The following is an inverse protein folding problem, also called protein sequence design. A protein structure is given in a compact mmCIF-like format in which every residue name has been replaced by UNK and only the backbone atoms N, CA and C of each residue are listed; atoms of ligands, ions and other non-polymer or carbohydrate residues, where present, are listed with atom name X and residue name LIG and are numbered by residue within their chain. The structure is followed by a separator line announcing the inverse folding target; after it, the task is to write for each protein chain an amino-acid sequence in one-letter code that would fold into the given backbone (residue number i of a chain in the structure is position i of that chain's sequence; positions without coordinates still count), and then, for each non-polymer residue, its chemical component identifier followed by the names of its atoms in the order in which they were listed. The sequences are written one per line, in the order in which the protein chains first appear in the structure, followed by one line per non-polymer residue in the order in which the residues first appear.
data_IF_311969080278
#
_entry.id   IF_311969080278
#
_cell.length_a   1.000
_cell.length_b   1.000
_cell.length_c   1.000
_cell.angle_alpha   90.00
_cell.angle_beta   90.00
_cell.angle_gamma   90.00
#
_symmetry.space_group_name_H-M   'P 1'
#
loop_
_entity.id
_entity.type
_entity.pdbx_description
1 polymer ?
#
# COMPACT_ATOMS: atom_id res chain seq x y z
N UNK A 1 -5.18 -11.77 -27.26
CA UNK A 1 -3.76 -11.62 -26.30
C UNK A 1 -5.33 -11.29 -25.00
N UNK A 2 -5.40 -11.58 -24.30
CA UNK A 2 -5.55 -10.69 -23.04
C UNK A 2 -4.08 -10.59 -22.10
N UNK A 3 -3.90 -8.86 -21.72
CA UNK A 3 -2.93 -8.56 -20.91
C UNK A 3 -3.30 -8.41 -19.72
N UNK A 4 -2.71 -8.78 -18.58
CA UNK A 4 -3.06 -8.49 -17.25
C UNK A 4 -2.24 -7.57 -16.75
N UNK A 5 -1.97 -6.09 -16.41
CA UNK A 5 -1.25 -5.36 -15.53
C UNK A 5 -1.42 -5.84 -14.04
N UNK A 6 -0.18 -5.26 -13.79
CA UNK A 6 0.06 -5.25 -11.72
C UNK A 6 -0.40 -6.45 -11.41
N UNK A 7 -0.47 -8.12 -11.95
CA UNK A 7 -0.62 -9.09 -11.89
C UNK A 7 -0.83 -9.66 -10.44
N UNK A 8 -0.12 -9.26 -9.74
CA UNK A 8 0.46 -9.56 -8.46
C UNK A 8 -0.70 -8.98 -7.39
N UNK A 9 -1.41 -8.12 -8.18
CA UNK A 9 -2.79 -7.54 -7.68
C UNK A 9 -3.94 -8.40 -6.98
N UNK A 10 -3.80 -9.72 -8.09
CA UNK A 10 -4.88 -10.56 -8.72
C UNK A 10 -4.65 -11.79 -7.79
N UNK A 11 -3.53 -12.21 -7.34
CA UNK A 11 -2.80 -13.09 -6.96
C UNK A 11 -3.11 -13.76 -5.56
N UNK A 12 -3.70 -12.81 -4.83
CA UNK A 12 -4.23 -13.51 -3.42
C UNK A 12 -5.64 -13.20 -2.95
N UNK A 13 -6.19 -12.49 -3.63
CA UNK A 13 -7.97 -12.95 -3.30
C UNK A 13 -8.79 -12.95 -4.32
N UNK A 14 -9.72 -12.91 -4.09
CA UNK A 14 -11.50 -13.44 -4.72
C UNK A 14 -11.46 -12.70 -6.06
N UNK A 15 -10.71 -11.93 -6.22
CA UNK A 15 -10.51 -10.60 -7.33
C UNK A 15 -9.83 -11.59 -8.74
N UNK A 16 -8.94 -11.87 -8.14
CA UNK A 16 -8.05 -12.65 -9.06
C UNK A 16 -8.80 -14.02 -9.50
N UNK A 17 -9.69 -14.90 -8.62
CA UNK A 17 -10.21 -15.90 -9.20
C UNK A 17 -11.58 -15.68 -10.06
N UNK A 18 -12.17 -14.02 -9.72
CA UNK A 18 -13.96 -13.70 -10.70
C UNK A 18 -12.67 -13.31 -11.62
N UNK A 19 -11.52 -12.82 -12.13
CA UNK A 19 -10.79 -11.89 -12.96
C UNK A 19 -10.87 -13.49 -14.30
N UNK A 20 -10.42 -14.55 -14.14
CA UNK A 20 -9.63 -15.61 -14.38
C UNK A 20 -11.17 -16.16 -14.70
N UNK A 21 -12.73 -16.48 -13.99
CA UNK A 21 -13.67 -16.80 -14.54
C UNK A 21 -14.24 -15.91 -15.61
N UNK A 22 -13.97 -14.85 -15.19
CA UNK A 22 -14.91 -14.04 -16.52
C UNK A 22 -14.07 -14.03 -17.84
N UNK A 23 -12.79 -13.90 -18.03
CA UNK A 23 -11.93 -14.25 -19.06
C UNK A 23 -11.92 -16.05 -19.86
N UNK A 24 -12.71 -16.96 -19.17
CA UNK A 24 -12.47 -18.16 -19.55
C UNK A 24 -14.32 -17.90 -20.14
N UNK A 25 -15.15 -16.82 -19.51
CA UNK A 25 -16.67 -16.57 -19.96
C UNK A 25 -16.32 -16.28 -21.19
N UNK A 26 -15.45 -15.24 -21.25
CA UNK A 26 -15.37 -14.73 -22.66
C UNK A 26 -14.54 -15.35 -23.72
N UNK A 27 -14.07 -16.26 -23.17
CA UNK A 27 -13.20 -17.25 -24.13
C UNK A 27 -14.13 -18.08 -24.60
N UNK A 28 -15.40 -18.47 -24.12
CA UNK A 28 -16.54 -19.72 -24.72
C UNK A 28 -17.25 -18.88 -25.51
N UNK A 29 -17.42 -17.65 -25.35
CA UNK A 29 -18.60 -17.01 -25.92
C UNK A 29 -17.69 -16.50 -27.14
N UNK A 30 -16.37 -15.90 -26.98
CA UNK A 30 -15.73 -16.10 -28.47
C UNK A 30 -15.11 -17.10 -29.22
N UNK A 31 -15.56 -18.33 -28.52
CA UNK A 31 -15.16 -19.43 -29.32
C UNK A 31 -13.30 -19.68 -29.70
N UNK A 32 -12.86 -18.82 -28.42
CA UNK A 32 -11.38 -19.04 -28.81
C UNK A 32 -10.31 -18.85 -27.44
N UNK A 33 -9.09 -19.29 -26.95
CA UNK A 33 -8.47 -19.56 -26.34
C UNK A 33 -7.47 -18.32 -26.20
N UNK A 34 -7.50 -17.35 -25.86
CA UNK A 34 -6.29 -15.95 -25.65
C UNK A 34 -5.44 -16.39 -25.00
N UNK A 35 -4.61 -16.21 -25.26
CA UNK A 35 -3.26 -15.69 -24.71
C UNK A 35 -3.12 -14.59 -24.06
N UNK A 36 -2.36 -15.39 -22.48
CA UNK A 36 -2.34 -14.71 -21.26
C UNK A 36 -1.19 -14.16 -20.88
N UNK A 37 -0.91 -12.38 -20.63
CA UNK A 37 0.12 -12.17 -20.51
C UNK A 37 -0.09 -11.45 -19.18
N UNK A 38 0.64 -11.21 -18.03
CA UNK A 38 0.89 -11.13 -17.04
C UNK A 38 2.21 -9.83 -17.12
N UNK A 39 2.07 -8.76 -16.86
CA UNK A 39 2.35 -7.56 -16.10
C UNK A 39 2.99 -7.42 -14.43
N UNK A 40 3.84 -7.38 -14.55
CA UNK A 40 4.29 -6.64 -12.82
C UNK A 40 5.56 -6.35 -12.72
N UNK A 41 5.87 -5.12 -11.57
CA UNK A 41 7.16 -5.04 -11.50
C UNK A 41 7.40 -6.26 -10.06
N UNK A 42 6.66 -6.48 -9.48
CA UNK A 42 7.07 -7.42 -8.06
C UNK A 42 6.10 -8.70 -8.08
N UNK A 43 7.08 -9.84 -8.47
CA UNK A 43 6.59 -11.30 -8.20
C UNK A 43 7.81 -11.79 -7.70
N UNK A 44 7.12 -12.46 -6.74
CA UNK A 44 8.11 -12.95 -5.39
C UNK A 44 8.42 -14.91 -5.85
N UNK A 45 6.91 -14.81 -6.75
CA UNK A 45 6.97 -16.35 -7.02
C UNK A 45 6.08 -16.44 -8.70
N UNK A 46 7.31 -16.12 -9.53
CA UNK A 46 6.78 -16.11 -11.34
C UNK A 46 6.07 -16.91 -11.50
N UNK A 47 6.38 -18.49 -11.10
CA UNK A 47 6.45 -19.69 -11.33
C UNK A 47 4.75 -19.99 -11.35
N UNK A 48 4.38 -19.69 -9.89
CA UNK A 48 3.23 -20.02 -9.45
C UNK A 48 2.20 -18.73 -10.16
N UNK A 49 2.79 -17.99 -10.30
CA UNK A 49 1.98 -16.84 -11.36
C UNK A 49 1.65 -17.00 -12.32
N UNK A 50 2.81 -17.49 -13.18
CA UNK A 50 2.17 -18.23 -14.69
C UNK A 50 1.52 -19.06 -14.57
N UNK A 51 1.47 -20.53 -13.34
CA UNK A 51 0.73 -21.17 -13.26
C UNK A 51 -0.79 -20.69 -13.16
N UNK A 52 -1.28 -19.91 -11.94
CA UNK A 52 -2.52 -18.97 -12.14
C UNK A 52 -2.83 -18.78 -13.17
N UNK A 53 -2.07 -17.86 -14.17
CA UNK A 53 -2.28 -17.50 -15.50
C UNK A 53 -2.61 -17.76 -16.57
N UNK A 54 -2.00 -19.60 -16.21
CA UNK A 54 -2.45 -20.82 -17.20
C UNK A 54 -3.82 -21.58 -16.74
N UNK A 55 -4.35 -21.15 -15.82
CA UNK A 55 -4.97 -22.03 -15.33
C UNK A 55 -6.67 -22.46 -16.50
N UNK A 56 -6.92 -23.71 -16.61
CA UNK A 56 -8.08 -23.67 -17.45
C UNK A 56 -7.62 -23.73 -19.39
N UNK A 57 -6.13 -23.06 -19.25
CA UNK A 57 -6.00 -22.55 -20.76
C UNK A 57 -5.50 -24.46 -21.45
N UNK A 58 -4.59 -25.18 -20.57
CA UNK A 58 -3.53 -26.32 -21.21
C UNK A 58 -2.27 -25.39 -21.82
N UNK A 59 -2.17 -24.52 -21.45
CA UNK A 59 -0.82 -23.63 -22.29
C UNK A 59 0.16 -23.79 -21.03
N UNK A 60 1.39 -23.89 -21.76
CA UNK A 60 2.83 -24.02 -21.29
C UNK A 60 3.04 -22.40 -20.25
N UNK A 61 3.63 -22.17 -19.68
CA UNK A 61 3.84 -20.90 -18.86
C UNK A 61 5.41 -20.39 -19.52
N UNK A 62 5.88 -19.42 -20.19
CA UNK A 62 6.72 -18.81 -20.42
C UNK A 62 6.93 -17.59 -19.28
N UNK A 63 8.26 -17.15 -18.75
CA UNK A 63 8.48 -16.76 -17.56
C UNK A 63 9.93 -16.04 -18.20
N UNK A 64 9.86 -15.17 -19.06
CA UNK A 64 11.20 -13.98 -19.81
C UNK A 64 11.81 -13.56 -18.13
N UNK A 65 13.25 -14.01 -18.03
CA UNK A 65 14.38 -13.53 -17.23
C UNK A 65 14.99 -12.29 -17.68
N UNK A 66 14.43 -11.30 -17.59
CA UNK A 66 15.13 -10.00 -17.74
C UNK A 66 16.15 -9.79 -16.60
N UNK A 67 17.41 -9.25 -16.77
CA UNK A 67 18.09 -8.98 -16.30
C UNK A 67 18.10 -7.31 -16.04
N UNK A 68 17.36 -6.57 -15.08
CA UNK A 68 17.72 -5.41 -14.87
C UNK A 68 18.43 -5.00 -13.97
N UNK A 69 19.56 -3.67 -14.39
CA UNK A 69 20.34 -3.14 -13.58
C UNK A 69 19.81 -2.63 -12.27
N UNK A 70 19.99 -3.56 -11.20
CA UNK A 70 19.28 -2.96 -9.67
C UNK A 70 19.37 -1.20 -9.52
N UNK A 71 18.68 -0.05 -9.33
CA UNK A 71 18.80 0.90 -9.08
C UNK A 71 18.74 0.84 -8.10
N UNK A 72 19.81 1.82 -6.99
CA UNK A 72 20.01 1.78 -5.90
C UNK A 72 19.03 2.58 -4.71
N UNK A 73 19.10 2.15 -3.56
CA UNK A 73 18.12 2.28 -2.71
C UNK A 73 18.23 3.54 -1.49
N UNK A 74 17.90 4.06 -0.85
CA UNK A 74 18.26 5.21 0.28
C UNK A 74 16.52 4.69 1.25
N UNK A 75 16.96 4.15 2.24
CA UNK A 75 15.89 3.60 3.11
C UNK A 75 16.69 4.35 4.67
N UNK A 76 15.84 4.28 5.05
CA UNK A 76 15.66 5.41 6.52
C UNK A 76 14.72 4.84 7.28
N UNK A 77 15.02 4.33 8.76
CA UNK A 77 13.69 3.97 9.44
C UNK A 77 14.13 4.81 11.03
N UNK A 78 12.92 5.80 11.28
CA UNK A 78 13.13 6.04 12.61
C UNK A 78 12.19 5.73 13.56
N UNK A 79 12.22 5.56 14.90
CA UNK A 79 11.25 5.09 15.74
C UNK A 79 11.27 6.07 16.96
N UNK A 80 9.64 6.52 16.63
CA UNK A 80 9.10 7.23 18.29
C UNK A 80 8.51 6.97 18.82
N UNK A 81 8.58 6.98 20.23
CA UNK A 81 7.35 7.04 21.43
C UNK A 81 6.21 7.85 21.16
N UNK A 82 5.45 7.49 21.01
CA UNK A 82 4.10 8.41 21.26
C UNK A 82 3.53 8.16 22.77
N UNK A 83 3.03 9.74 23.61
CA UNK A 83 2.73 9.53 24.81
C UNK A 83 0.97 9.38 24.25
N UNK A 84 0.35 8.32 25.20
CA UNK A 84 -1.87 8.28 25.07
C UNK A 84 -1.43 9.77 25.70
N UNK A 85 -2.18 10.79 25.05
CA UNK A 85 -2.44 11.53 26.11
C UNK A 85 -3.92 11.52 26.87
N UNK A 86 -4.93 10.59 26.32
CA UNK A 86 -5.85 9.90 26.79
C UNK A 86 -5.67 9.60 28.29
N UNK A 87 -4.09 8.67 28.54
CA UNK A 87 -4.14 7.99 29.92
C UNK A 87 -3.60 9.26 30.86
N UNK A 88 -3.57 10.86 30.69
CA UNK A 88 -2.45 11.29 31.17
C UNK A 88 -4.27 12.17 32.10
N UNK A 89 -4.92 12.24 31.40
CA UNK A 89 -6.18 12.83 32.15
C UNK A 89 -6.72 12.39 33.57
N UNK A 90 -6.09 11.31 33.81
CA UNK A 90 -6.51 10.84 35.04
C UNK A 90 -5.32 10.60 36.52
N UNK A 91 -4.18 11.70 36.33
CA UNK A 91 -3.19 11.28 36.82
C UNK A 91 -2.86 13.03 37.35
N UNK A 92 -2.77 13.43 38.50
CA UNK A 92 -2.05 14.17 39.36
C UNK A 92 -0.67 14.36 38.47
N UNK A 93 0.14 14.87 37.87
CA UNK A 93 1.31 15.40 37.48
C UNK A 93 2.29 16.64 38.54
N UNK A 94 2.96 15.32 38.89
CA UNK A 94 4.04 16.66 40.04
C UNK A 94 4.09 17.95 39.31
N UNK A 95 3.59 19.30 39.85
CA UNK A 95 4.37 20.69 39.36
C UNK A 95 5.80 20.77 38.69
N UNK A 96 6.32 20.26 39.63
CA UNK A 96 8.36 19.81 39.45
C UNK A 96 8.45 19.71 37.42
N UNK A 97 7.25 18.73 37.18
CA UNK A 97 7.92 18.08 35.51
C UNK A 97 7.31 19.30 34.41
N UNK A 98 6.14 20.13 34.64
CA UNK A 98 5.76 21.47 34.35
C UNK A 98 6.72 22.17 33.02
N UNK A 99 7.91 22.43 34.35
CA UNK A 99 9.01 22.96 34.28
C UNK A 99 10.23 22.86 32.90
N UNK A 100 10.22 21.81 32.68
CA UNK A 100 11.23 21.74 31.88
C UNK A 100 10.61 20.97 30.10
N UNK A 101 9.30 21.18 29.69
CA UNK A 101 9.04 21.40 28.70
C UNK A 101 8.95 22.95 28.10
N UNK A 102 9.95 23.35 27.46
CA UNK A 102 9.94 24.19 26.57
C UNK A 102 8.89 24.08 25.94
N UNK A 103 7.41 24.24 25.65
CA UNK A 103 6.56 24.90 24.77
C UNK A 103 7.35 25.26 23.72
N UNK A 104 7.46 24.73 22.59
CA UNK A 104 8.01 25.56 21.29
C UNK A 104 6.89 25.72 20.94
N UNK A 105 5.98 27.07 20.86
CA UNK A 105 4.75 27.48 20.25
C UNK A 105 4.84 27.31 18.67
N UNK A 106 5.28 26.16 18.34
CA UNK A 106 5.89 25.39 16.87
C UNK A 106 5.11 24.54 16.50
N UNK A 107 4.36 23.38 17.54
CA UNK A 107 3.68 22.38 17.59
C UNK A 107 2.59 22.40 17.60
N UNK A 108 1.49 21.52 17.37
CA UNK A 108 0.16 21.39 17.38
C UNK A 108 -0.09 20.85 19.06
N UNK A 109 -1.01 20.90 19.82
CA UNK A 109 -1.37 20.18 20.87
C UNK A 109 -1.06 18.60 20.64
N UNK A 110 -0.73 17.88 21.34
CA UNK A 110 -0.78 16.03 20.68
C UNK A 110 -0.48 15.64 19.61
N UNK A 111 0.25 16.57 18.94
CA UNK A 111 1.49 16.08 17.80
C UNK A 111 2.39 14.98 18.46
N UNK A 112 2.55 14.00 17.83
CA UNK A 112 3.46 12.88 18.12
C UNK A 112 4.92 13.29 17.32
N UNK A 113 6.06 13.08 18.25
CA UNK A 113 7.82 13.44 17.10
C UNK A 113 7.81 12.92 15.99
N UNK A 114 7.03 11.78 15.59
CA UNK A 114 7.07 11.37 14.33
C UNK A 114 6.38 12.26 13.05
N UNK A 115 5.45 13.24 13.32
CA UNK A 115 4.83 14.24 12.64
C UNK A 115 5.29 15.00 12.78
N UNK A 116 6.49 15.41 13.71
CA UNK A 116 7.00 17.07 13.40
C UNK A 116 8.29 16.54 12.77
N UNK A 117 8.83 15.61 12.71
CA UNK A 117 9.87 14.44 11.64
C UNK A 117 9.51 15.03 10.45
N UNK A 118 8.07 14.07 9.84
CA UNK A 118 8.15 14.19 8.89
C UNK A 118 7.52 15.62 8.18
N UNK A 119 7.24 16.60 8.89
CA UNK A 119 7.21 17.92 8.57
C UNK A 119 8.41 18.86 8.38
N UNK A 120 9.46 18.98 8.78
CA UNK A 120 10.77 19.22 8.91
C UNK A 120 11.10 18.26 7.49
N UNK A 121 11.44 17.57 7.21
CA UNK A 121 12.03 16.57 6.16
C UNK A 121 10.75 16.27 4.84
N UNK A 122 9.97 17.17 4.77
CA UNK A 122 9.17 17.39 3.53
C UNK A 122 9.27 18.82 3.07
N UNK A 123 9.78 19.98 4.13
CA UNK A 123 10.14 21.26 3.24
C UNK A 123 10.92 21.20 2.41
N UNK A 124 10.30 21.83 0.77
CA UNK A 124 11.15 22.11 0.18
C UNK A 124 11.21 20.89 -1.22
N UNK A 125 10.63 19.96 -0.27
CA UNK A 125 10.46 18.35 -1.34
C UNK A 125 9.03 18.31 -1.78
N UNK A 126 8.76 17.02 -3.13
CA UNK A 126 7.90 16.84 -3.53
C UNK A 126 7.44 15.57 -2.96
N UNK A 127 6.78 15.17 -1.88
CA UNK A 127 6.78 13.61 -1.32
C UNK A 127 5.87 13.24 -1.48
N UNK A 128 5.58 12.09 -1.26
CA UNK A 128 4.13 10.84 -1.08
C UNK A 128 4.50 10.78 0.91
N UNK A 129 3.44 10.84 1.28
CA UNK A 129 3.34 10.11 2.69
C UNK A 129 2.30 8.55 2.67
N UNK A 130 2.90 7.64 3.02
CA UNK A 130 1.93 6.68 2.85
C UNK A 130 1.41 6.64 4.29
N UNK A 131 0.05 6.22 4.75
CA UNK A 131 -0.58 5.24 5.67
C UNK A 131 -0.86 4.71 5.35
N UNK A 132 -1.85 3.41 6.51
CA UNK A 132 -2.00 2.55 6.61
C UNK A 132 -3.74 2.41 6.41
N UNK A 133 -4.33 3.85 7.17
CA UNK A 133 -5.98 3.61 6.77
C UNK A 133 -6.39 5.05 6.88
N UNK A 134 -7.30 5.52 6.13
CA UNK A 134 -8.09 6.23 5.80
C UNK A 134 -8.42 7.20 6.41
N UNK A 135 -9.02 6.68 7.98
CA UNK A 135 -8.64 8.06 9.44
C UNK A 135 -7.52 8.45 9.62
N UNK A 136 -6.44 7.43 9.73
CA UNK A 136 -5.19 7.96 9.50
C UNK A 136 -4.74 8.70 8.68
N UNK A 137 -5.28 8.62 7.55
CA UNK A 137 -4.97 9.62 6.24
C UNK A 137 -5.02 11.07 6.37
N UNK A 138 -6.58 11.16 7.09
CA UNK A 138 -7.31 12.61 7.04
C UNK A 138 -6.51 13.13 8.86
N UNK A 139 -6.42 12.72 9.84
CA UNK A 139 -6.00 13.08 10.88
C UNK A 139 -4.13 13.12 10.76
N UNK A 140 -3.59 12.51 9.92
CA UNK A 140 -2.24 12.96 9.65
C UNK A 140 -2.08 14.15 8.84
N UNK A 141 -2.95 14.58 7.68
CA UNK A 141 -3.09 15.85 6.66
C UNK A 141 -3.45 16.59 7.49
N UNK A 142 -4.53 16.69 8.65
CA UNK A 142 -4.73 17.52 9.28
C UNK A 142 -3.58 18.46 10.43
N UNK A 143 -3.26 17.46 10.75
CA UNK A 143 -2.11 17.78 11.85
C UNK A 143 -0.90 18.93 11.19
N UNK A 144 -0.63 17.98 10.30
CA UNK A 144 0.57 18.47 9.37
C UNK A 144 -0.05 19.84 9.05
N UNK A 145 -0.74 19.77 8.53
CA UNK A 145 -1.83 21.53 8.44
C UNK A 145 -1.72 22.42 9.34
N UNK A 146 -2.47 21.78 10.87
CA UNK A 146 -1.94 23.13 11.57
C UNK A 146 -0.63 23.22 11.83
N UNK A 147 0.63 22.58 11.32
CA UNK A 147 1.91 23.02 11.80
C UNK A 147 2.28 24.05 10.79
N UNK A 148 1.62 24.30 9.67
CA UNK A 148 1.86 25.10 8.92
C UNK A 148 1.11 26.67 9.32
N UNK A 149 -0.16 26.34 9.44
CA UNK A 149 -0.32 27.50 10.01
C UNK A 149 0.16 27.96 11.36
N UNK A 150 0.59 27.14 12.62
CA UNK A 150 1.33 27.47 13.59
C UNK A 150 2.66 28.31 13.19
N UNK A 151 3.78 28.05 11.87
CA UNK A 151 4.57 28.24 11.84
C UNK A 151 4.69 29.15 10.72
N UNK A 152 3.37 30.06 9.73
CA UNK A 152 3.13 30.56 9.54
C UNK A 152 3.54 30.48 8.12
N UNK A 153 3.27 28.90 7.67
CA UNK A 153 3.73 28.70 6.13
C UNK A 153 2.85 28.31 5.69
N UNK A 154 2.78 28.40 4.22
CA UNK A 154 1.77 28.21 3.03
C UNK A 154 1.72 26.74 3.44
N UNK A 155 0.22 26.34 3.04
CA UNK A 155 0.17 24.79 3.20
C UNK A 155 0.28 24.13 1.93
N UNK A 156 1.03 23.05 2.12
CA UNK A 156 1.59 21.64 0.99
C UNK A 156 1.29 20.79 1.40
N UNK A 157 0.34 20.24 2.12
CA UNK A 157 0.08 18.99 2.22
C UNK A 157 -1.79 18.63 1.51
N UNK A 158 -1.57 17.65 1.13
CA UNK A 158 -2.72 17.17 -0.14
C UNK A 158 -3.01 15.91 0.88
N UNK A 159 -4.28 15.57 0.41
CA UNK A 159 -5.12 14.33 0.71
C UNK A 159 -5.16 13.53 -0.55
N UNK A 160 -5.42 11.84 -0.26
CA UNK A 160 -5.56 11.20 -1.42
C UNK A 160 -5.97 9.70 -0.85
N UNK A 161 -7.19 9.64 -0.61
CA UNK A 161 -7.66 8.34 -0.56
C UNK A 161 -9.27 8.11 -1.39
N UNK A 162 -9.21 6.44 -1.50
CA UNK A 162 -10.76 6.18 -2.10
C UNK A 162 -12.49 6.69 -1.73
N UNK A 163 -12.20 7.69 -0.67
CA UNK A 163 -13.18 7.83 -0.20
C UNK A 163 -13.81 9.06 -0.77
N UNK A 164 -12.44 10.10 -1.24
CA UNK A 164 -12.74 11.29 -1.55
C UNK A 164 -13.28 11.57 -3.08
N UNK A 165 -14.34 12.71 -3.69
CA UNK A 165 -15.05 12.70 -5.01
C UNK A 165 -13.71 12.47 -5.83
N UNK A 166 -14.01 11.52 -6.99
CA UNK A 166 -13.19 12.07 -8.22
C UNK A 166 -12.77 13.31 -8.60
N UNK A 167 -13.32 14.05 -8.62
CA UNK A 167 -12.46 15.76 -8.77
C UNK A 167 -12.04 16.07 -8.04
N UNK A 168 -11.95 15.48 -6.55
CA UNK A 168 -10.95 15.92 -5.57
C UNK A 168 -9.59 15.35 -5.43
N UNK A 169 -9.93 14.09 -6.35
CA UNK A 169 -9.01 13.32 -6.45
C UNK A 169 -7.75 13.78 -7.68
N UNK A 170 -8.79 14.10 -8.68
CA UNK A 170 -7.89 14.46 -9.77
C UNK A 170 -7.83 15.93 -9.71
N UNK A 171 -7.64 16.76 -9.27
CA UNK A 171 -7.50 17.49 -8.61
C UNK A 171 -5.66 17.88 -8.05
N UNK A 172 -5.97 16.68 -7.05
CA UNK A 172 -4.09 16.48 -5.93
C UNK A 172 -3.59 16.14 -7.06
N UNK A 173 -4.03 15.11 -8.19
CA UNK A 173 -3.26 14.46 -8.93
C UNK A 173 -2.82 15.72 -10.09
N UNK A 174 -3.24 16.50 -10.18
CA UNK A 174 -3.02 17.70 -11.51
C UNK A 174 -1.89 18.27 -10.99
N UNK A 175 -1.94 18.76 -9.47
CA UNK A 175 -1.51 19.74 -8.69
C UNK A 175 -0.12 19.03 -8.20
N UNK A 176 -0.10 17.49 -8.10
CA UNK A 176 0.81 16.37 -7.92
C UNK A 176 1.63 16.32 -9.28
N UNK A 177 1.26 16.79 -10.59
CA UNK A 177 1.90 16.84 -11.95
C UNK A 177 2.92 18.18 -12.02
N UNK A 178 2.71 19.16 -11.55
CA UNK A 178 3.00 20.51 -11.39
C UNK A 178 4.72 20.25 -10.78
N UNK A 179 5.64 20.30 -11.25
CA UNK A 179 6.83 20.01 -11.33
C UNK A 179 7.58 21.28 -10.62
N UNK A 180 6.52 22.75 -10.42
CA UNK A 180 6.86 23.93 -10.01
C UNK A 180 6.57 23.78 -8.56
N UNK A 181 5.45 22.78 -7.91
CA UNK A 181 4.95 23.10 -6.50
C UNK A 181 6.24 22.21 -5.40
N UNK A 182 6.63 22.12 -4.43
CA UNK A 182 6.62 21.53 -3.80
C UNK A 182 5.88 21.25 -2.57
N UNK A 183 5.04 20.02 -2.92
CA UNK A 183 3.98 19.35 -2.45
C UNK A 183 4.05 18.16 -1.52
N UNK A 184 3.05 17.58 -0.64
CA UNK A 184 3.83 16.73 0.07
C UNK A 184 2.10 16.20 0.33
N UNK A 185 1.62 14.88 -0.26
CA UNK A 185 0.33 14.25 -0.68
C UNK A 185 0.59 12.88 0.40
N UNK A 186 -0.61 13.10 1.39
CA UNK A 186 -0.86 12.02 2.02
C UNK A 186 -1.60 10.99 1.56
N UNK A 187 -1.51 9.59 1.44
CA UNK A 187 -2.28 8.77 0.96
C UNK A 187 -2.01 7.13 1.53
N UNK A 188 -3.05 6.40 1.13
CA UNK A 188 -3.28 5.11 1.43
C UNK A 188 -2.79 4.21 0.38
N UNK A 189 -3.50 3.30 0.14
CA UNK A 189 -2.88 2.79 -1.45
C UNK A 189 -3.18 3.07 -2.60
N UNK A 190 -3.57 3.58 -2.67
CA UNK A 190 -4.54 4.68 -3.88
C UNK A 190 -3.12 5.01 -5.04
N UNK A 191 -2.34 5.55 -4.30
CA UNK A 191 -1.28 5.72 -5.11
C UNK A 191 -0.03 4.62 -4.58
N UNK A 192 0.01 3.58 -4.69
CA UNK A 192 0.84 2.59 -5.58
C UNK A 192 0.91 2.24 -6.52
N UNK A 193 -0.38 2.47 -7.15
CA UNK A 193 -0.14 1.90 -8.69
C UNK A 193 -0.16 2.69 -9.76
N UNK A 194 -0.26 2.45 -11.27
CA UNK A 194 -0.41 3.13 -11.92
C UNK A 194 -0.69 4.45 -12.29
N UNK A 195 -0.65 5.18 -11.31
CA UNK A 195 -1.08 6.62 -11.73
C UNK A 195 -0.15 7.89 -11.95
N UNK A 196 0.19 8.54 -12.89
CA UNK A 196 1.21 9.55 -13.38
C UNK A 196 1.32 10.44 -12.46
N UNK A 197 1.69 10.81 -11.46
CA UNK A 197 1.96 11.80 -10.15
C UNK A 197 3.38 12.72 -10.48
N UNK A 198 4.01 12.61 -11.53
CA UNK A 198 4.84 13.51 -11.81
C UNK A 198 6.30 12.55 -11.27
N UNK A 199 7.70 13.57 -11.20
CA UNK A 199 8.80 13.50 -10.17
C UNK A 199 8.77 13.66 -9.11
N UNK A 200 9.24 12.90 -8.03
CA UNK A 200 8.97 12.37 -6.35
C UNK A 200 10.32 12.62 -6.09
N UNK A 201 10.43 12.81 -5.18
CA UNK A 201 11.62 13.14 -4.41
C UNK A 201 12.16 11.85 -3.29
N UNK A 202 10.97 11.99 -2.58
CA UNK A 202 11.09 10.95 -1.42
C UNK A 202 9.34 10.69 -0.85
N UNK A 203 9.41 9.13 -0.68
CA UNK A 203 8.51 9.01 -0.03
C UNK A 203 8.77 8.35 1.18
N UNK A 204 7.52 8.62 2.37
CA UNK A 204 7.59 8.42 3.82
C UNK A 204 6.29 7.40 3.90
N UNK A 205 6.75 6.62 4.85
CA UNK A 205 6.09 5.61 5.26
C UNK A 205 5.42 5.49 7.07
N UNK A 206 4.21 5.86 6.80
CA UNK A 206 3.97 5.91 8.85
C UNK A 206 3.63 4.41 9.03
N UNK A 207 4.24 3.83 9.84
CA UNK A 207 4.21 1.97 10.50
C UNK A 207 4.59 1.44 9.22
N UNK A 208 5.09 0.33 9.29
CA UNK A 208 5.42 -0.94 8.35
C UNK A 208 4.42 -0.73 6.93
N UNK A 209 4.29 -0.78 6.09
CA UNK A 209 3.23 -1.58 5.23
C UNK A 209 2.97 -2.98 5.47
N UNK A 210 1.80 -3.20 5.05
CA UNK A 210 1.14 -4.73 5.03
C UNK A 210 2.03 -6.23 4.63
N UNK A 211 2.33 -5.42 3.66
CA UNK A 211 3.38 -6.48 2.90
C UNK A 211 4.53 -5.92 2.18
N UNK A 212 5.23 -7.04 1.88
CA UNK A 212 6.46 -6.73 1.06
C UNK A 212 5.89 -5.99 -0.67
N UNK A 213 5.23 -6.44 -1.46
CA UNK A 213 4.45 -5.95 -2.73
C UNK A 213 4.52 -4.59 -2.69
N UNK A 214 3.56 -4.26 -1.10
CA UNK A 214 3.02 -2.67 -1.29
C UNK A 214 4.51 -2.01 -0.88
N UNK A 215 5.66 -2.78 0.20
CA UNK A 215 6.75 -2.13 0.28
C UNK A 215 7.28 -1.34 -0.55
N UNK A 216 7.63 -2.16 -1.93
CA UNK A 216 8.15 -1.94 -3.04
C UNK A 216 7.60 -1.26 -3.89
N UNK A 217 6.50 -1.34 -4.23
CA UNK A 217 5.17 -0.71 -4.76
C UNK A 217 5.75 1.45 -4.46
N UNK A 218 5.38 1.20 -2.87
CA UNK A 218 5.61 2.49 -2.85
C UNK A 218 6.97 3.27 -2.91
N UNK A 219 8.15 2.53 -2.74
CA UNK A 219 9.46 2.79 -3.18
C UNK A 219 9.36 3.27 -4.65
N UNK A 220 9.15 2.72 -5.19
CA UNK A 220 9.15 2.30 -6.91
C UNK A 220 8.76 3.67 -7.58
N UNK A 221 7.64 4.89 -6.15
CA UNK A 221 7.82 5.64 -6.41
C UNK A 221 8.61 7.29 -6.76
N UNK A 222 9.57 6.55 -6.07
CA UNK A 222 10.61 7.66 -6.08
C UNK A 222 11.76 6.94 -6.87
N UNK A 223 12.77 7.64 -7.28
CA UNK A 223 14.52 7.06 -8.12
C UNK A 223 13.81 7.12 -9.29
N UNK A 224 13.34 8.18 -9.84
CA UNK A 224 13.72 7.65 -11.58
C UNK A 224 15.16 8.07 -12.32
N UNK A 225 15.39 7.48 -12.98
CA UNK A 225 16.71 7.46 -13.99
C UNK A 225 18.18 7.86 -13.63
N UNK A 226 18.43 8.73 -12.59
CA UNK A 226 19.63 9.16 -12.17
C UNK A 226 19.24 9.29 -10.60
N UNK A 227 18.18 9.14 -9.59
CA UNK A 227 18.27 9.37 -8.56
C UNK A 227 18.05 7.99 -7.67
N UNK A 228 18.88 7.28 -6.41
CA UNK A 228 18.43 6.18 -5.85
C UNK A 228 16.63 6.43 -5.35
N UNK A 229 16.21 5.60 -5.15
CA UNK A 229 14.77 5.10 -4.89
C UNK A 229 14.78 5.32 -3.34
N UNK A 230 14.50 6.80 -3.19
CA UNK A 230 14.21 6.93 -1.56
C UNK A 230 13.18 6.80 -0.23
N UNK A 231 12.78 6.29 0.60
CA UNK A 231 11.75 5.68 1.44
C UNK A 231 12.68 6.11 2.83
N UNK A 232 11.49 6.55 3.77
CA UNK A 232 11.96 6.92 5.08
C UNK A 232 10.61 6.32 5.69
N UNK A 233 11.06 5.42 6.50
CA UNK A 233 9.84 5.06 7.65
C UNK A 233 9.83 5.77 8.89
N UNK A 234 8.58 6.04 9.31
CA UNK A 234 8.85 6.38 10.55
C UNK A 234 7.67 5.44 11.51
N UNK A 235 8.20 5.03 12.23
CA UNK A 235 7.76 3.69 13.10
C UNK A 235 6.93 4.37 14.62
N UNK A 236 5.91 4.13 14.84
CA UNK A 236 5.13 5.09 16.00
C UNK A 236 5.15 4.06 16.50
N UNK A 237 5.54 4.28 18.00
CA UNK A 237 4.66 2.91 19.21
C UNK A 237 4.36 3.64 20.50
N UNK A 238 3.36 3.11 21.26
CA UNK A 238 2.91 3.85 22.03
C UNK A 238 4.25 4.08 23.42
N UNK A 239 4.37 4.57 23.88
CA UNK A 239 5.29 4.74 25.48
C UNK A 239 4.76 3.70 26.27
N UNK A 240 5.45 2.57 26.22
CA UNK A 240 5.38 1.69 27.67
C UNK A 240 5.30 1.78 28.89
N UNK A 241 4.13 1.63 29.53
CA UNK A 241 3.81 1.95 31.04
C UNK A 241 5.04 1.44 32.07
N UNK A 242 5.02 2.02 32.97
CA UNK A 242 6.43 1.35 33.79
C UNK A 242 6.61 0.04 34.58
N UNK A 243 5.41 -0.28 34.33
CA UNK A 243 5.24 -2.21 34.72
C UNK A 243 4.18 -2.69 33.74
N UNK A 244 4.64 -2.25 32.34
CA UNK A 244 4.13 -3.03 31.49
C UNK A 244 4.67 -4.21 31.56
N UNK A 245 3.56 -5.75 30.78
CA UNK A 245 4.58 -6.55 30.80
C UNK A 245 5.22 -6.51 29.81
N UNK A 246 6.20 -7.62 29.75
CA UNK A 246 6.92 -7.80 28.42
C UNK A 246 6.80 -7.79 26.97
N UNK A 247 5.12 -8.38 26.76
CA UNK A 247 4.82 -8.18 24.92
C UNK A 247 4.68 -6.38 25.14
N UNK A 248 4.04 -5.85 25.98
CA UNK A 248 3.90 -4.42 25.28
C UNK A 248 5.36 -3.53 25.50
N UNK A 249 6.13 -4.20 26.07
CA UNK A 249 7.77 -3.61 25.80
C UNK A 249 8.34 -4.04 24.36
N UNK A 250 8.06 -4.40 23.96
CA UNK A 250 8.30 -5.43 22.42
C UNK A 250 7.82 -3.81 21.45
N UNK A 251 9.07 -3.43 20.84
CA UNK A 251 8.85 -2.56 19.62
C UNK A 251 7.75 -3.18 18.35
N UNK A 252 7.13 -3.45 18.66
CA UNK A 252 6.70 -4.82 17.58
C UNK A 252 6.25 -4.03 16.41
N UNK A 253 6.17 -2.81 16.02
CA UNK A 253 5.88 -2.08 14.55
C UNK A 253 7.52 -1.93 14.30
N UNK A 254 8.33 -1.47 15.24
CA UNK A 254 10.09 -1.41 14.51
C UNK A 254 10.12 -2.97 13.83
N UNK A 255 9.89 -4.08 14.37
CA UNK A 255 10.31 -5.53 14.23
C UNK A 255 9.74 -6.12 12.92
N UNK A 256 8.44 -5.30 13.11
CA UNK A 256 8.01 -5.63 11.74
C UNK A 256 7.93 -4.92 10.43
N UNK A 257 8.95 -3.16 10.86
CA UNK A 257 9.71 -2.61 9.74
C UNK A 257 10.93 -3.48 9.00
N UNK A 258 11.37 -3.61 10.22
CA UNK A 258 12.83 -4.54 10.02
C UNK A 258 12.93 -5.47 9.35
N UNK A 259 11.91 -6.54 9.68
CA UNK A 259 11.33 -7.77 9.33
C UNK A 259 11.24 -7.76 7.57
N UNK A 260 10.28 -7.04 7.64
CA UNK A 260 9.70 -6.79 5.98
C UNK A 260 10.59 -6.08 5.03
N UNK A 261 11.34 -5.32 5.74
CA UNK A 261 12.80 -4.90 4.10
C UNK A 261 14.09 -6.22 4.70
N UNK A 262 13.87 -6.74 5.36
CA UNK A 262 14.92 -7.79 5.40
C UNK A 262 14.71 -9.12 4.62
N UNK A 263 13.66 -9.45 4.30
CA UNK A 263 12.80 -10.43 4.16
C UNK A 263 12.83 -10.14 2.37
N UNK A 264 12.92 -9.02 1.86
CA UNK A 264 13.61 -8.83 0.50
C UNK A 264 14.71 -8.81 0.48
N UNK A 265 15.41 -7.86 1.43
CA UNK A 265 17.20 -7.64 0.87
C UNK A 265 17.59 -9.08 0.97
N UNK A 266 17.52 -10.24 1.97
CA UNK A 266 18.28 -10.91 1.70
C UNK A 266 17.49 -12.48 1.00
N UNK A 267 16.14 -12.31 1.06
CA UNK A 267 15.56 -13.54 0.26
C UNK A 267 14.93 -13.18 -1.25
N UNK A 268 14.71 -12.13 -1.24
CA UNK A 268 14.49 -11.58 -2.84
C UNK A 268 12.48 -11.96 -2.58
N UNK A 269 12.52 -11.87 -1.33
CA UNK A 269 11.01 -12.98 -0.64
C UNK A 269 9.64 -11.78 -1.13
N UNK A 270 8.73 -12.08 -1.65
CA UNK A 270 7.39 -11.58 -2.12
C UNK A 270 6.34 -12.11 -1.93
N UNK A 271 5.19 -11.73 -1.19
CA UNK A 271 4.17 -13.03 -1.07
C UNK A 271 3.51 -13.73 -2.45
N UNK A 272 3.88 -14.77 -2.02
CA UNK A 272 3.47 -15.64 -3.07
C UNK A 272 1.79 -15.88 -3.31
N UNK A 273 1.52 -16.32 -4.43
CA UNK A 273 -0.09 -16.43 -4.87
C UNK A 273 -0.40 -17.55 -4.30
N UNK A 274 -2.17 -17.31 -3.85
CA UNK A 274 -2.91 -17.88 -3.16
C UNK A 274 -3.43 -18.84 -3.90
N UNK A 275 -3.45 -20.14 -4.11
CA UNK A 275 -3.68 -21.04 -5.56
C UNK A 275 -4.76 -22.46 -4.60
N UNK A 276 -4.24 -22.38 -3.36
CA UNK A 276 -4.93 -23.61 -2.91
C UNK A 276 -6.00 -22.89 -1.83
N UNK A 277 -6.70 -22.25 -2.06
CA UNK A 277 -7.88 -21.71 -1.79
C UNK A 277 -9.52 -21.97 -2.13
N UNK A 278 -10.20 -22.38 -1.52
CA UNK A 278 -11.58 -22.69 -2.20
C UNK A 278 -12.54 -21.60 -1.61
N UNK A 279 -12.72 -20.53 -2.83
CA UNK A 279 -13.28 -19.46 -2.86
C UNK A 279 -14.62 -19.70 -2.80
N UNK A 280 -15.43 -20.33 -1.94
CA UNK A 280 -16.94 -20.40 -1.63
C UNK A 280 -17.57 -19.02 -2.36
N UNK A 281 -17.66 -17.66 -1.92
CA UNK A 281 -18.60 -16.75 -1.84
C UNK A 281 -18.21 -16.72 -3.26
N UNK A 282 -17.28 -16.99 -4.15
CA UNK A 282 -16.84 -16.50 -5.71
C UNK A 282 -17.88 -17.75 -6.62
N UNK A 283 -17.56 -18.85 -6.62
CA UNK A 283 -18.57 -20.00 -6.47
C UNK A 283 -20.03 -19.97 -6.42
N UNK A 284 -20.59 -19.20 -5.13
CA UNK A 284 -21.78 -18.69 -5.32
C UNK A 284 -22.33 -17.62 -6.26
N UNK A 285 -21.34 -16.54 -6.51
CA UNK A 285 -21.35 -15.14 -7.75
C UNK A 285 -21.20 -15.99 -9.00
N UNK A 286 -20.87 -16.74 -9.45
CA UNK A 286 -20.11 -17.28 -10.70
C UNK A 286 -21.79 -18.71 -11.13
N UNK A 287 -22.00 -18.94 -10.20
CA UNK A 287 -23.43 -20.00 -10.36
C UNK A 287 -24.53 -18.97 -10.43
N UNK A 288 -24.91 -17.95 -9.61
CA UNK A 288 -25.47 -17.03 -10.01
C UNK A 288 -25.60 -16.48 -11.09
N UNK A 289 -24.75 -15.41 -11.96
CA UNK A 289 -24.44 -14.91 -12.47
C UNK A 289 -24.33 -16.19 -14.17
N UNK A 290 -24.05 -17.41 -13.98
CA UNK A 290 -24.38 -18.57 -14.99
C UNK A 290 -25.62 -18.65 -15.24
N UNK A 291 -26.55 -18.55 -13.88
CA UNK A 291 -27.91 -18.99 -14.10
C UNK A 291 -28.58 -17.70 -14.86
N UNK A 292 -27.92 -16.51 -14.54
CA UNK A 292 -28.61 -15.94 -14.78
C UNK A 292 -28.73 -15.35 -16.38
N UNK A 293 -27.29 -15.50 -17.22
CA UNK A 293 -26.69 -15.34 -18.32
C UNK A 293 -27.24 -16.80 -19.23
N UNK A 294 -27.79 -17.94 -18.80
CA UNK A 294 -27.88 -18.77 -19.73
C UNK A 294 -29.46 -19.63 -19.48
N UNK A 295 -29.85 -19.09 -18.03
CA UNK A 295 -31.38 -19.49 -17.59
C UNK A 295 -31.32 -20.82 -17.28
N UNK A 296 -32.09 -21.69 -17.07
CA UNK A 296 -32.20 -22.86 -16.29
C UNK A 296 -31.31 -23.72 -16.98
N UNK A 297 -30.84 -24.54 -16.06
CA UNK A 297 -29.44 -25.41 -16.88
C UNK A 297 -29.53 -26.84 -16.06
N UNK A 298 -29.00 -28.29 -15.99
CA UNK A 298 -28.82 -28.93 -15.18
C UNK A 298 -27.96 -28.86 -14.39
N UNK A 299 -27.60 -29.66 -12.71
CA UNK A 299 -26.38 -29.08 -11.93
C UNK A 299 -25.28 -29.77 -13.20
N UNK A 300 -25.50 -30.71 -13.86
CA UNK A 300 -24.13 -31.23 -14.71
C UNK A 300 -23.49 -30.44 -15.32
N UNK A 301 -24.37 -29.53 -16.16
CA UNK A 301 -23.98 -28.67 -17.09
C UNK A 301 -23.91 -27.46 -16.44
N UNK A 302 -24.24 -26.76 -15.14
CA UNK A 302 -23.97 -25.51 -14.74
C UNK A 302 -22.25 -26.11 -14.18
N UNK A 303 -22.20 -27.42 -13.31
CA UNK A 303 -20.39 -27.81 -12.82
C UNK A 303 -19.27 -27.68 -13.79
N UNK A 304 -20.28 -27.82 -15.29
CA UNK A 304 -19.21 -27.67 -16.33
C UNK A 304 -18.51 -26.69 -16.66
N UNK A 305 -19.76 -25.66 -16.31
CA UNK A 305 -19.62 -23.92 -16.76
C UNK A 305 -18.90 -23.53 -15.42
N UNK A 306 -19.18 -23.43 -14.28
CA UNK A 306 -18.76 -23.28 -12.86
C UNK A 306 -17.63 -23.86 -12.30
N UNK A 307 -17.39 -24.76 -12.76
CA UNK A 307 -15.92 -25.44 -12.04
C UNK A 307 -15.00 -25.71 -12.97
N UNK A 308 -14.58 -24.95 -13.93
CA UNK A 308 -13.79 -25.30 -15.32
C UNK A 308 -12.55 -24.48 -14.67
N UNK A 309 -12.35 -24.06 -13.69
CA UNK A 309 -11.25 -23.63 -12.97
C UNK A 309 -10.63 -24.82 -11.82
N UNK A 310 -9.47 -25.09 -12.05
CA UNK A 310 -9.25 -26.02 -10.65
C UNK A 310 -8.60 -25.34 -9.46
#
# INVERSE_FOLDING_TARGET
FVVIDEVHSLLRGDRGGQTLCLIQRLSRLAGVNPRRIGLSATVGDPEGTGAFLALGTGRQTLIPKIQAPGSPWRLSMEHFFVKDVQAAEGKDIPEAMEALEEKTDTAPQNADPGLGYIYEHTRGKKCLLFVNSREECETVTTTLRQYCEMNHEPDRFLIHHGNLSASYRETAEAMMKDDSQYLTTVTTATLELGIDIGRLERAFQIDAPWTVSSFLQRMGRTGRRDAPAEMWFVIREDEPEVRAMLPATIPWKLLQGIALVQLYLEERWCEPPRLNRLPYSLLYHQTMSTLASCGELSPAALADRVLTLP
#
